data_IF_511522989371
#
_entry.id   IF_511522989371
#
_cell.length_a   1.000
_cell.length_b   1.000
_cell.length_c   1.000
_cell.angle_alpha   90.00
_cell.angle_beta   90.00
_cell.angle_gamma   90.00
#
_symmetry.space_group_name_H-M   'P 1'
#
loop_
_entity.id
_entity.type
_entity.pdbx_description
1 polymer ?
#
# COMPACT_ATOMS: atom_id res chain seq x y z
N UNK A 1 0.47 -14.93 14.72
CA UNK A 1 -0.73 -15.35 14.86
C UNK A 1 -1.94 -14.42 14.11
N UNK A 2 -2.74 -14.90 13.62
CA UNK A 2 -4.08 -14.12 12.61
C UNK A 2 -5.25 -14.72 13.24
N UNK A 3 -6.38 -13.54 12.97
CA UNK A 3 -7.73 -13.85 12.56
C UNK A 3 -8.36 -13.40 11.59
N UNK A 4 -9.62 -14.15 11.36
CA UNK A 4 -10.03 -13.06 10.17
C UNK A 4 -11.19 -12.77 10.83
N UNK A 5 -11.60 -11.02 9.90
CA UNK A 5 -12.58 -10.43 10.85
C UNK A 5 -13.21 -9.82 9.60
N UNK A 6 -14.62 -9.27 10.08
CA UNK A 6 -15.11 -8.85 9.01
C UNK A 6 -15.29 -7.37 8.79
N UNK A 7 -15.28 -6.69 7.73
CA UNK A 7 -15.35 -5.41 7.50
C UNK A 7 -16.43 -4.89 6.40
N UNK A 8 -16.94 -3.46 6.48
CA UNK A 8 -17.62 -3.46 5.65
C UNK A 8 -16.68 -3.20 4.24
N UNK A 9 -17.73 -3.69 3.20
CA UNK A 9 -17.61 -2.90 1.69
C UNK A 9 -18.32 -2.65 0.66
N UNK A 10 -17.83 -2.06 -0.37
CA UNK A 10 -19.24 -1.84 -1.05
C UNK A 10 -19.65 -3.03 -2.38
N UNK A 11 -20.68 -3.91 -1.54
CA UNK A 11 -21.12 -4.59 -2.46
C UNK A 11 -20.27 -6.41 -3.06
N UNK A 12 -19.00 -5.85 -2.26
CA UNK A 12 -18.58 -7.54 -2.22
C UNK A 12 -17.76 -7.82 -0.49
N UNK A 13 -17.94 -9.73 -0.70
CA UNK A 13 -17.15 -9.41 0.41
C UNK A 13 -15.82 -9.95 0.65
N UNK A 14 -15.02 -9.31 1.47
CA UNK A 14 -13.61 -9.27 1.14
C UNK A 14 -13.20 -9.55 2.66
N UNK A 15 -11.85 -10.49 2.21
CA UNK A 15 -11.33 -11.36 3.33
C UNK A 15 -10.29 -10.39 3.91
N UNK A 16 -10.33 -10.15 5.31
CA UNK A 16 -9.88 -9.02 5.91
C UNK A 16 -9.36 -10.15 7.24
N UNK A 17 -8.21 -9.34 7.89
CA UNK A 17 -7.75 -10.29 8.91
C UNK A 17 -6.88 -9.13 10.15
N UNK A 18 -6.93 -9.28 10.78
CA UNK A 18 -5.87 -8.74 12.48
C UNK A 18 -4.91 -9.49 12.89
N UNK A 19 -3.45 -9.52 12.81
CA UNK A 19 -2.66 -9.90 13.48
C UNK A 19 -2.53 -9.47 14.88
N UNK A 20 -2.00 -10.95 16.03
CA UNK A 20 -1.87 -10.80 17.15
C UNK A 20 -1.15 -9.51 17.90
N UNK A 21 -2.09 -9.07 18.71
CA UNK A 21 -0.84 -8.05 19.50
C UNK A 21 -1.45 -7.64 20.39
N UNK A 22 -1.16 -8.02 21.76
CA UNK A 22 -1.24 -7.99 23.05
C UNK A 22 -1.51 -5.98 23.60
N UNK A 23 -2.19 -5.74 23.91
CA UNK A 23 -2.73 -4.49 24.51
C UNK A 23 -2.24 -3.36 23.96
N UNK A 24 -2.59 -3.79 22.23
CA UNK A 24 -2.33 -2.49 21.63
C UNK A 24 -2.27 -1.12 21.47
N UNK A 25 -1.57 -0.33 21.84
CA UNK A 25 -1.56 1.25 21.90
C UNK A 25 -1.77 1.94 21.01
N UNK A 26 -1.71 1.46 19.34
CA UNK A 26 -1.71 1.85 17.87
C UNK A 26 -2.20 0.83 16.99
N UNK A 27 -2.96 1.55 16.03
CA UNK A 27 -4.40 0.58 15.28
C UNK A 27 -3.21 0.57 13.88
N UNK A 28 -2.56 -0.10 12.77
CA UNK A 28 -2.23 0.02 11.26
C UNK A 28 -3.10 -0.67 10.83
N UNK A 29 -3.64 0.54 9.53
CA UNK A 29 -4.70 -0.10 8.51
C UNK A 29 -3.58 -0.83 7.45
N UNK A 30 -4.03 -1.73 6.85
CA UNK A 30 -2.28 -2.54 6.17
C UNK A 30 -3.42 -2.29 4.56
N UNK A 31 -2.69 -1.93 3.53
CA UNK A 31 -3.24 -1.83 1.75
C UNK A 31 -1.73 -2.11 1.61
N UNK A 32 -1.92 -3.62 0.72
CA UNK A 32 -0.61 -4.58 -0.04
C UNK A 32 -0.49 -4.11 -1.64
N UNK A 33 0.54 -4.35 -1.62
CA UNK A 33 0.76 -4.50 -3.21
C UNK A 33 -0.35 -4.85 -4.17
N UNK A 34 -0.05 -4.75 -5.60
CA UNK A 34 -0.26 -5.67 -7.13
C UNK A 34 0.45 -6.90 -6.47
N UNK A 35 -0.99 -7.82 -6.63
CA UNK A 35 -0.58 -9.70 -6.96
C UNK A 35 -0.18 -10.23 -5.53
N UNK A 36 -0.21 -9.61 -4.55
CA UNK A 36 0.50 -9.99 -3.37
C UNK A 36 -1.14 -10.34 -2.58
N UNK A 37 -1.01 -10.57 -1.23
CA UNK A 37 -2.07 -10.32 0.02
C UNK A 37 -1.27 -9.97 1.49
N UNK A 38 -2.75 -9.76 2.19
CA UNK A 38 -2.30 -9.17 3.74
C UNK A 38 -1.05 -10.11 4.40
N UNK A 39 -1.64 -11.18 4.61
CA UNK A 39 -0.56 -12.56 5.93
C UNK A 39 0.28 -12.46 4.99
N UNK A 40 0.78 -11.55 3.89
CA UNK A 40 2.16 -11.70 4.01
C UNK A 40 3.59 -10.77 4.48
N UNK A 41 2.41 -9.71 5.50
CA UNK A 41 2.71 -9.19 6.31
C UNK A 41 3.05 -9.66 7.44
N UNK A 42 3.26 -10.78 8.17
CA UNK A 42 3.39 -11.32 8.87
C UNK A 42 4.57 -10.86 10.15
N UNK A 43 5.75 -11.27 9.37
CA UNK A 43 6.64 -10.30 9.78
C UNK A 43 7.21 -8.89 9.98
N UNK A 44 6.33 -8.01 9.76
CA UNK A 44 6.29 -6.79 9.92
C UNK A 44 5.40 -6.65 11.24
N UNK A 45 4.42 -7.40 10.84
CA UNK A 45 3.40 -7.08 12.12
C UNK A 45 4.41 -8.00 13.09
N UNK A 46 4.46 -9.11 13.23
CA UNK A 46 5.66 -10.06 14.81
C UNK A 46 6.39 -8.50 15.18
N UNK A 47 6.73 -7.86 14.11
CA UNK A 47 8.27 -7.07 14.59
C UNK A 47 7.58 -5.56 15.43
N UNK A 48 5.98 -4.68 14.61
CA UNK A 48 5.85 -4.22 15.37
C UNK A 48 5.09 -3.86 16.47
N UNK A 49 4.36 -5.49 16.66
CA UNK A 49 3.82 -6.01 18.11
C UNK A 49 4.79 -5.50 19.07
N UNK A 50 6.14 -5.30 19.23
CA UNK A 50 7.21 -4.62 19.97
C UNK A 50 7.44 -3.64 20.50
N UNK A 51 6.41 -2.33 18.90
CA UNK A 51 6.01 -1.00 19.36
C UNK A 51 4.48 -1.08 19.93
N UNK A 52 3.82 -2.05 20.21
CA UNK A 52 2.27 -1.96 20.45
C UNK A 52 1.43 -1.66 19.28
N UNK A 53 2.34 -1.78 18.16
CA UNK A 53 1.43 -1.98 16.86
C UNK A 53 0.18 -2.82 16.76
N UNK A 54 -0.63 -2.78 16.64
CA UNK A 54 -1.22 -4.40 15.87
C UNK A 54 -2.03 -4.21 14.41
N UNK A 55 -1.33 -5.09 13.36
CA UNK A 55 -2.03 -4.46 12.00
C UNK A 55 -3.21 -5.38 12.01
N UNK A 56 -3.93 -4.74 10.87
CA UNK A 56 -5.28 -5.02 10.24
C UNK A 56 -4.99 -4.85 8.96
N UNK A 57 -5.87 -5.16 8.04
CA UNK A 57 -5.42 -5.74 7.02
C UNK A 57 -6.77 -6.01 5.99
N UNK A 58 -6.42 -6.24 4.82
CA UNK A 58 -7.73 -7.06 3.56
C UNK A 58 -6.58 -7.15 2.54
N UNK A 59 -7.51 -8.23 1.97
CA UNK A 59 -7.00 -8.44 0.80
C UNK A 59 -7.69 -7.60 -0.07
N UNK A 60 -7.08 -7.21 -1.08
CA UNK A 60 -7.74 -6.19 -2.35
C UNK A 60 -8.58 -6.82 -3.20
N UNK A 61 -9.48 -6.44 -3.31
CA UNK A 61 -10.21 -7.08 -5.11
C UNK A 61 -9.65 -7.86 -5.75
N UNK A 62 -9.97 -8.94 -6.05
CA UNK A 62 -8.86 -9.91 -7.35
C UNK A 62 -7.63 -10.19 -6.41
N UNK A 63 -7.09 -10.29 -5.37
CA UNK A 63 -6.37 -10.98 -4.34
C UNK A 63 -6.45 -11.74 -3.50
N UNK A 64 -5.37 -12.28 -3.26
CA UNK A 64 -5.19 -13.16 -2.02
C UNK A 64 -6.17 -14.33 -1.86
N UNK A 65 -7.20 -13.96 -0.94
CA UNK A 65 -8.29 -14.82 -0.87
C UNK A 65 -9.62 -14.09 -1.14
N UNK A 66 -9.50 -12.94 -1.35
CA UNK A 66 -10.75 -12.16 -1.74
C UNK A 66 -10.85 -12.61 -3.01
N UNK A 67 -12.38 -12.62 -3.47
CA UNK A 67 -13.19 -13.08 -4.78
C UNK A 67 -13.11 -12.01 -5.83
N UNK A 68 -12.61 -12.42 -6.70
CA UNK A 68 -12.63 -11.47 -8.22
C UNK A 68 -11.95 -12.19 -9.01
N UNK A 69 -12.12 -11.09 -10.22
CA UNK A 69 -10.56 -11.22 -11.18
C UNK A 69 -9.15 -11.14 -11.05
N UNK A 70 -8.34 -11.88 -10.83
CA UNK A 70 -6.97 -11.67 -10.70
C UNK A 70 -6.26 -10.31 -10.92
N UNK A 71 -5.66 -9.67 -10.10
CA UNK A 71 -4.99 -8.14 -10.53
C UNK A 71 -6.31 -7.43 -11.03
N UNK A 72 -7.91 -7.50 -10.69
CA UNK A 72 -8.91 -6.61 -10.54
C UNK A 72 -8.95 -5.75 -10.03
N UNK A 73 -8.39 -4.60 -9.38
CA UNK A 73 -8.74 -3.95 -8.34
C UNK A 73 -9.63 -2.74 -8.82
N UNK A 74 -10.25 -3.05 -9.01
CA UNK A 74 -11.39 -1.45 -9.15
C UNK A 74 -12.81 -1.62 -9.31
N UNK A 75 -13.57 -0.68 -9.36
CA UNK A 75 -12.93 0.81 -10.05
C UNK A 75 -12.17 1.62 -8.37
N UNK A 76 -11.56 2.21 -8.47
CA UNK A 76 -10.88 3.32 -7.36
C UNK A 76 -11.96 3.53 -6.44
N UNK A 77 -13.09 4.38 -6.36
CA UNK A 77 -13.90 4.53 -5.87
C UNK A 77 -14.33 3.32 -4.65
N UNK A 78 -14.75 2.42 -4.99
CA UNK A 78 -15.04 1.09 -4.95
C UNK A 78 -13.90 0.34 -3.41
N UNK A 79 -12.47 0.93 -4.55
CA UNK A 79 -11.45 0.35 -3.44
C UNK A 79 -10.70 1.50 -2.15
N UNK A 80 -11.70 2.60 -2.29
CA UNK A 80 -11.30 3.71 -1.48
C UNK A 80 -12.74 3.31 -0.70
N UNK A 81 -13.55 3.05 -0.60
CA UNK A 81 -15.23 2.98 0.09
C UNK A 81 -14.72 1.11 1.32
N UNK A 82 -14.13 0.46 0.55
CA UNK A 82 -13.00 -0.70 1.60
C UNK A 82 -12.37 -0.29 2.10
N UNK A 83 -11.31 0.91 2.26
CA UNK A 83 -10.43 1.33 3.24
C UNK A 83 -11.59 1.99 4.23
N UNK A 84 -12.48 2.63 3.58
CA UNK A 84 -13.57 3.43 5.05
C UNK A 84 -13.95 2.31 5.89
N UNK A 85 -14.40 0.79 5.14
CA UNK A 85 -15.28 -0.24 6.31
C UNK A 85 -13.56 -0.39 6.91
N UNK A 86 -12.68 -0.29 6.75
CA UNK A 86 -11.50 -1.29 7.60
C UNK A 86 -11.12 0.09 8.31
N UNK A 87 -11.38 0.80 8.29
CA UNK A 87 -11.43 2.40 9.42
C UNK A 87 -12.09 2.33 10.44
N UNK A 88 -13.32 2.14 9.76
CA UNK A 88 -14.82 2.22 10.43
C UNK A 88 -14.47 0.49 11.49
N UNK A 89 -13.94 -0.51 11.27
CA UNK A 89 -14.01 -1.81 11.85
C UNK A 89 -12.49 -1.30 13.13
N UNK A 90 -11.23 -0.36 12.67
CA UNK A 90 -10.52 0.10 13.55
C UNK A 90 -11.17 0.82 14.27
N UNK A 91 -12.01 1.79 14.44
CA UNK A 91 -12.59 2.49 15.08
C UNK A 91 -13.50 2.25 16.18
N UNK A 92 -14.29 1.21 15.89
CA UNK A 92 -15.65 0.39 16.43
C UNK A 92 -14.84 -0.77 17.72
N UNK A 93 -13.37 -1.50 17.18
CA UNK A 93 -13.12 -2.63 18.00
C UNK A 93 -12.04 -1.85 18.87
N UNK A 94 -11.06 -0.85 18.53
CA UNK A 94 -10.67 0.21 19.23
C UNK A 94 -10.54 1.49 19.29
N UNK A 95 -11.57 2.00 20.04
CA UNK A 95 -11.81 2.72 20.09
C UNK A 95 -11.07 3.58 21.42
N UNK A 96 -10.13 5.20 20.98
CA UNK A 96 -9.45 5.89 21.70
C UNK A 96 -8.22 5.51 21.47
N UNK A 97 -7.65 4.67 20.19
CA UNK A 97 -6.56 4.37 19.60
C UNK A 97 -6.11 4.94 18.54
N UNK A 98 -5.14 5.70 18.48
CA UNK A 98 -4.60 6.69 16.80
C UNK A 98 -4.40 5.04 15.60
N UNK A 99 -5.58 5.63 14.47
CA UNK A 99 -5.11 4.97 13.70
C UNK A 99 -4.13 5.17 12.31
N UNK A 100 -3.19 4.44 12.26
CA UNK A 100 -2.18 4.58 11.17
C UNK A 100 -2.83 4.04 9.84
N UNK A 101 -3.12 4.64 8.44
CA UNK A 101 -2.82 3.87 7.17
C UNK A 101 -1.06 3.63 7.19
N UNK A 102 -1.16 2.12 6.81
CA UNK A 102 0.18 1.70 5.93
C UNK A 102 0.06 1.49 4.55
N UNK A 103 0.58 1.56 3.49
CA UNK A 103 0.61 1.43 2.11
C UNK A 103 1.63 1.06 1.56
N UNK A 104 1.96 -0.22 0.71
CA UNK A 104 2.92 -0.59 0.09
C UNK A 104 2.76 -0.71 -1.45
N UNK A 105 3.66 -0.18 -2.25
CA UNK A 105 3.68 -0.47 -3.60
C UNK A 105 2.23 0.06 -4.76
N UNK A 106 1.18 -0.74 -4.98
CA UNK A 106 -0.12 -0.13 -5.40
C UNK A 106 -0.91 0.48 -4.42
N UNK A 107 -0.69 -0.57 -3.28
CA UNK A 107 -1.27 -0.12 -2.02
C UNK A 107 -0.73 1.56 -1.17
N UNK A 108 0.35 1.77 -2.29
CA UNK A 108 1.05 2.76 -1.52
C UNK A 108 0.18 4.44 -2.28
N UNK A 109 0.11 4.11 -3.37
CA UNK A 109 -0.76 4.79 -4.62
C UNK A 109 -2.53 5.09 -4.07
N UNK A 110 -2.79 3.38 -3.44
CA UNK A 110 -3.90 3.62 -3.10
C UNK A 110 -4.22 4.64 -1.50
N UNK A 111 -3.33 4.72 -0.56
CA UNK A 111 -2.88 4.67 0.31
C UNK A 111 -2.88 6.55 0.48
N UNK A 112 -2.07 6.96 -0.45
CA UNK A 112 -2.01 8.38 -1.24
C UNK A 112 -3.00 8.94 -1.79
N UNK A 113 -3.73 8.20 -2.33
CA UNK A 113 -4.79 8.74 -3.42
C UNK A 113 -5.54 8.93 -2.01
N UNK A 114 -6.06 7.92 -0.71
CA UNK A 114 -6.86 7.81 0.29
C UNK A 114 -6.61 9.31 0.69
N UNK A 115 -5.46 9.87 1.33
CA UNK A 115 -5.21 10.50 2.12
C UNK A 115 -5.75 12.08 1.44
N UNK A 116 -5.77 11.69 -0.13
CA UNK A 116 -6.55 13.26 -0.73
C UNK A 116 -7.63 13.19 -0.60
N UNK A 117 -8.55 11.91 -0.79
CA UNK A 117 -9.65 12.06 -1.13
C UNK A 117 -10.84 10.83 -0.64
N UNK A 118 -10.01 10.08 0.19
CA UNK A 118 -10.99 9.45 0.74
C UNK A 118 -12.13 9.81 1.99
N UNK A 119 -12.78 9.23 2.09
CA UNK A 119 -14.20 9.70 2.80
C UNK A 119 -13.72 9.84 4.42
N UNK A 120 -12.88 9.06 4.96
CA UNK A 120 -12.52 9.08 6.24
C UNK A 120 -10.98 9.36 6.70
N UNK A 121 -10.20 9.89 5.33
CA UNK A 121 -9.54 10.59 5.19
C UNK A 121 -8.38 11.10 6.75
N UNK A 122 -9.24 12.11 7.38
CA UNK A 122 -9.27 12.70 8.53
C UNK A 122 -9.24 11.45 10.03
N UNK A 123 -9.45 10.55 9.63
CA UNK A 123 -9.62 9.45 10.55
C UNK A 123 -7.99 8.95 10.93
N UNK A 124 -7.12 8.57 10.01
CA UNK A 124 -5.56 8.34 10.29
C UNK A 124 -5.16 9.61 10.93
N UNK A 125 -4.18 9.19 12.16
CA UNK A 125 -3.26 9.87 12.80
C UNK A 125 -1.79 10.36 11.95
N UNK A 126 -1.82 9.25 11.26
CA UNK A 126 -1.01 9.18 9.99
C UNK A 126 -0.68 8.51 9.22
N UNK A 127 0.02 8.97 8.21
CA UNK A 127 -0.13 7.57 7.03
C UNK A 127 1.63 7.36 7.13
N UNK A 128 1.83 5.87 6.46
CA UNK A 128 3.20 5.17 6.39
C UNK A 128 3.34 4.94 5.28
N UNK A 129 4.03 4.89 4.02
CA UNK A 129 3.93 4.94 2.65
C UNK A 129 5.32 4.00 2.29
N UNK A 130 5.38 3.30 1.66
CA UNK A 130 6.67 2.26 1.52
C UNK A 130 6.66 2.23 -0.26
N UNK A 131 7.81 2.70 -0.81
CA UNK A 131 7.90 2.36 -2.41
C UNK A 131 6.45 2.63 -2.74
N UNK A 132 5.56 3.31 -3.26
CA UNK A 132 4.95 3.79 -3.81
C UNK A 132 4.73 3.71 -5.16
N UNK A 133 3.51 3.12 -5.92
CA UNK A 133 3.69 3.20 -7.20
C UNK A 133 2.97 4.78 -7.45
N UNK A 134 4.08 5.79 -7.76
CA UNK A 134 4.41 6.91 -8.45
C UNK A 134 4.30 6.96 -9.67
N UNK A 135 5.49 6.77 -10.02
CA UNK A 135 6.19 5.99 -11.27
C UNK A 135 6.96 5.05 -11.54
N UNK A 136 6.62 4.21 -12.42
CA UNK A 136 7.41 2.77 -13.09
C UNK A 136 8.95 3.43 -13.31
N UNK A 137 9.91 2.38 -13.07
CA UNK A 137 10.94 2.70 -13.49
C UNK A 137 11.21 2.12 -14.84
N UNK A 138 10.29 1.44 -15.90
CA UNK A 138 10.34 1.16 -17.24
C UNK A 138 8.52 2.25 -17.63
N UNK A 139 8.54 3.26 -18.23
CA UNK A 139 7.58 3.94 -18.33
C UNK A 139 6.64 3.57 -19.66
N UNK A 140 5.55 3.73 -18.90
CA UNK A 140 4.71 3.42 -20.06
C UNK A 140 4.26 4.54 -21.15
N UNK A 141 4.24 4.17 -22.30
CA UNK A 141 4.60 5.30 -23.81
C UNK A 141 3.49 6.09 -23.78
N UNK A 142 3.49 7.18 -24.12
CA UNK A 142 2.17 8.10 -24.50
C UNK A 142 1.51 7.27 -24.99
N UNK A 143 1.38 6.46 -26.99
CA UNK A 143 0.57 6.00 -27.54
C UNK A 143 0.29 4.50 -26.73
N UNK A 144 0.54 4.30 -25.85
CA UNK A 144 0.28 2.75 -25.21
C UNK A 144 -0.63 3.14 -24.05
N UNK A 145 -0.24 4.03 -23.51
CA UNK A 145 -1.16 4.72 -22.21
C UNK A 145 -2.44 4.49 -22.96
N UNK A 146 -2.47 5.63 -24.31
CA UNK A 146 -4.00 5.88 -24.92
C UNK A 146 -4.77 4.72 -25.37
N UNK A 147 -3.85 3.50 -25.38
CA UNK A 147 -4.48 2.64 -26.01
C UNK A 147 -5.16 1.83 -25.00
N UNK A 148 -4.14 1.66 -23.71
CA UNK A 148 -4.69 0.81 -22.59
C UNK A 148 -6.13 1.75 -21.94
N UNK A 149 -5.46 3.37 -21.74
CA UNK A 149 -7.08 3.94 -21.47
C UNK A 149 -8.26 3.69 -22.32
N UNK A 150 -8.47 3.79 -23.62
CA UNK A 150 -9.14 3.40 -24.25
C UNK A 150 -9.88 1.83 -24.29
N UNK A 151 -9.15 0.58 -24.08
CA UNK A 151 -9.52 0.04 -23.93
C UNK A 151 -9.86 -0.71 -22.52
N UNK A 152 -9.50 0.16 -21.74
CA UNK A 152 -9.74 -0.04 -20.30
C UNK A 152 -11.79 0.28 -20.50
N UNK A 153 -11.98 1.36 -20.83
CA UNK A 153 -13.60 1.44 -21.06
C UNK A 153 -14.26 0.22 -21.54
N UNK A 154 -13.70 -0.20 -22.59
CA UNK A 154 -14.39 -1.73 -23.24
C UNK A 154 -14.59 -2.54 -22.45
N UNK A 155 -13.20 -3.21 -22.20
CA UNK A 155 -12.74 -4.26 -21.45
C UNK A 155 -12.15 -3.68 -20.08
N UNK A 156 -12.63 -3.25 -18.64
CA UNK A 156 -11.91 -2.76 -17.99
C UNK A 156 -11.58 -3.96 -17.08
N UNK A 157 -11.73 -5.20 -16.85
CA UNK A 157 -11.12 -6.47 -16.40
C UNK A 157 -10.50 -6.88 -16.90
N UNK A 158 -10.15 -6.79 -18.10
CA UNK A 158 -9.00 -7.60 -18.93
C UNK A 158 -7.85 -7.64 -18.59
N UNK A 159 -7.24 -8.53 -18.11
CA UNK A 159 -6.16 -8.70 -17.56
C UNK A 159 -4.87 -8.94 -18.22
N UNK A 160 -3.77 -8.38 -18.18
CA UNK A 160 -2.30 -8.19 -18.45
C UNK A 160 -1.25 -8.76 -17.37
N UNK A 161 -0.22 -9.07 -18.07
CA UNK A 161 0.85 -9.78 -17.09
C UNK A 161 1.65 -8.48 -16.52
N UNK A 162 1.84 -7.95 -15.44
CA UNK A 162 2.66 -6.90 -14.49
C UNK A 162 4.08 -7.04 -14.43
N UNK A 163 5.05 -8.27 -15.28
CA UNK A 163 6.16 -8.10 -15.27
C UNK A 163 6.84 -8.18 -13.77
N UNK A 164 6.57 -8.88 -12.46
CA UNK A 164 6.67 -8.72 -11.45
C UNK A 164 7.45 -10.13 -11.47
N UNK A 165 8.25 -10.62 -10.62
CA UNK A 165 8.70 -11.68 -10.00
C UNK A 165 10.00 -11.26 -8.60
N UNK A 166 9.67 -12.14 -7.82
CA UNK A 166 10.47 -12.34 -6.52
C UNK A 166 12.11 -11.96 -6.62
N UNK A 167 12.55 -11.98 -7.91
CA UNK A 167 14.01 -12.04 -8.28
C UNK A 167 14.40 -9.93 -8.24
N UNK A 168 13.18 -9.33 -8.54
CA UNK A 168 13.16 -7.49 -8.31
C UNK A 168 12.41 -7.03 -7.03
N UNK A 169 12.09 -7.73 -5.97
CA UNK A 169 11.55 -7.46 -5.56
C UNK A 169 11.85 -7.13 -3.82
N UNK A 170 13.08 -8.31 -3.55
CA UNK A 170 14.08 -7.76 -2.31
C UNK A 170 14.90 -8.93 -2.43
N UNK A 171 15.36 -9.43 -0.94
CA UNK A 171 16.38 -10.08 -0.74
C UNK A 171 15.69 -11.59 -1.11
N UNK A 172 15.93 -12.63 -2.25
CA UNK A 172 15.46 -13.91 -2.29
C UNK A 172 15.32 -15.00 -1.28
N UNK A 173 15.58 -14.60 -0.19
CA UNK A 173 15.76 -15.56 1.43
C UNK A 173 14.65 -15.22 1.85
N UNK A 174 14.30 -13.73 2.05
CA UNK A 174 13.00 -13.35 2.72
C UNK A 174 11.63 -13.29 1.76
N UNK A 175 11.85 -13.00 0.19
CA UNK A 175 10.58 -13.12 -0.44
C UNK A 175 10.55 -14.52 -0.97
N UNK A 176 11.21 -15.32 -0.26
CA UNK A 176 10.75 -16.68 -1.24
C UNK A 176 9.81 -17.58 -1.77
N UNK A 177 8.78 -17.90 -2.06
CA UNK A 177 7.69 -18.77 -2.18
C UNK A 177 6.92 -17.32 -3.17
N UNK A 178 7.23 -16.30 -3.50
CA UNK A 178 6.29 -15.44 -4.07
C UNK A 178 5.56 -15.96 -5.12
N UNK A 179 6.59 -16.37 -6.17
CA UNK A 179 6.25 -17.06 -7.28
C UNK A 179 5.52 -18.60 -7.27
N UNK A 180 5.67 -19.24 -6.52
CA UNK A 180 4.98 -20.51 -6.02
C UNK A 180 3.88 -20.58 -5.15
N UNK A 181 3.64 -19.15 -4.33
CA UNK A 181 2.61 -18.89 -3.92
C UNK A 181 1.01 -18.94 -4.58
N UNK A 182 0.14 -19.57 -4.91
CA UNK A 182 -1.02 -19.66 -5.04
C UNK A 182 -2.08 -18.51 -4.83
N UNK A 183 -1.96 -17.70 -3.73
CA UNK A 183 -2.34 -16.60 -3.52
C UNK A 183 -1.39 -15.32 -4.17
N UNK A 184 -0.74 -15.93 -4.96
CA UNK A 184 0.16 -14.16 -5.47
C UNK A 184 -0.31 -14.53 -7.05
N UNK A 185 -0.35 -13.36 -7.68
CA UNK A 185 -0.52 -13.40 -8.93
C UNK A 185 0.63 -12.14 -9.69
N UNK A 186 0.65 -12.88 -10.89
CA UNK A 186 1.52 -11.60 -12.12
C UNK A 186 0.52 -10.51 -12.84
N UNK A 187 -0.72 -10.16 -12.51
CA UNK A 187 -1.85 -10.02 -13.10
C UNK A 187 -2.36 -8.45 -12.84
N UNK A 188 -2.45 -7.90 -13.67
CA UNK A 188 -3.24 -6.50 -13.38
C UNK A 188 -4.46 -6.42 -14.34
N UNK A 189 -5.67 -5.57 -14.30
CA UNK A 189 -6.18 -5.32 -14.94
C UNK A 189 -6.23 -3.57 -16.09
N UNK A 190 -6.78 -3.63 -16.91
CA UNK A 190 -6.58 -2.74 -17.72
C UNK A 190 -6.85 -1.49 -16.65
N UNK A 191 -8.20 -1.14 -16.19
CA UNK A 191 -8.75 -0.44 -15.75
C UNK A 191 -8.09 -0.11 -14.51
N UNK A 192 -7.11 -1.06 -13.78
CA UNK A 192 -6.40 -0.65 -12.38
C UNK A 192 -5.39 -0.23 -12.80
N UNK A 193 -4.50 -0.39 -13.99
CA UNK A 193 -3.44 -0.04 -14.28
C UNK A 193 -3.54 1.51 -15.12
N UNK A 194 -5.05 1.89 -15.10
CA UNK A 194 -5.32 3.49 -15.79
C UNK A 194 -5.50 4.05 -14.69
N UNK A 195 -5.92 3.75 -14.00
CA UNK A 195 -6.18 4.16 -12.36
C UNK A 195 -5.40 4.46 -11.42
N UNK A 196 -3.97 3.29 -11.56
CA UNK A 196 -2.75 3.62 -10.92
C UNK A 196 -1.96 4.68 -11.36
N UNK A 197 -2.13 4.73 -12.61
CA UNK A 197 -0.95 5.69 -13.99
C UNK A 197 -1.62 7.35 -13.66
N UNK A 198 -2.95 7.15 -14.00
CA UNK A 198 -3.73 8.58 -13.23
C UNK A 198 -3.33 9.15 -12.10
N UNK A 199 -3.54 8.56 -11.31
CA UNK A 199 -3.44 8.60 -9.70
C UNK A 199 -1.67 9.04 -9.58
N UNK A 200 -0.75 8.13 -10.02
CA UNK A 200 0.60 7.99 -9.58
C UNK A 200 1.21 9.88 -10.69
N UNK A 201 0.40 10.05 -12.02
CA UNK A 201 1.01 11.09 -12.47
C UNK A 201 0.43 12.78 -11.93
N UNK A 202 -0.78 12.66 -11.29
CA UNK A 202 -1.17 13.62 -10.19
C UNK A 202 -0.82 13.76 -8.80
N UNK A 203 0.10 12.30 -8.29
CA UNK A 203 0.97 12.98 -7.41
C UNK A 203 1.93 13.37 -7.39
N UNK A 204 2.67 12.71 -8.71
CA UNK A 204 4.16 13.15 -9.28
C UNK A 204 3.89 15.19 -9.70
N UNK A 205 3.11 15.25 -10.85
CA UNK A 205 2.97 16.42 -10.69
C UNK A 205 2.29 17.73 -9.69
N UNK A 206 1.58 17.14 -8.94
CA UNK A 206 1.07 18.08 -7.42
C UNK A 206 -0.44 18.78 -8.38
N UNK A 207 -0.84 18.35 -9.46
CA UNK A 207 -2.09 18.66 -9.69
C UNK A 207 -3.40 18.11 -9.11
N UNK A 208 -3.82 17.22 -8.20
CA UNK A 208 -4.92 17.88 -7.04
C UNK A 208 -5.68 18.98 -6.95
N UNK A 209 -6.95 18.52 -6.96
CA UNK A 209 -7.50 19.66 -7.51
C UNK A 209 -8.20 20.56 -5.97
N UNK A 210 -8.59 19.05 -5.05
CA UNK A 210 -8.50 19.30 -3.35
C UNK A 210 -7.57 19.14 -3.04
N UNK A 211 -6.78 18.90 -1.83
CA UNK A 211 -6.54 18.05 -0.48
C UNK A 211 -7.48 18.26 0.45
N UNK A 212 -7.74 16.45 0.65
CA UNK A 212 -8.47 16.56 1.94
C UNK A 212 -7.64 16.64 3.11
N UNK A 213 -8.59 16.38 4.45
CA UNK A 213 -7.90 16.60 5.51
C UNK A 213 -6.81 15.65 5.68
N UNK A 214 -6.43 14.86 5.44
CA UNK A 214 -5.88 13.60 5.40
C UNK A 214 -4.40 14.38 5.07
N UNK A 215 -4.20 15.14 4.23
CA UNK A 215 -3.01 15.81 3.76
C UNK A 215 -2.51 16.88 5.09
N UNK A 216 -2.98 17.40 6.15
CA UNK A 216 -3.12 17.78 7.13
C UNK A 216 -2.06 17.04 8.11
N UNK A 217 -1.99 16.07 7.84
CA UNK A 217 -1.58 14.35 8.98
C UNK A 217 -0.21 14.26 8.44
N UNK A 218 0.50 14.22 9.25
CA UNK A 218 1.84 13.33 9.47
C UNK A 218 2.58 12.24 8.02
N UNK A 219 3.08 12.40 7.58
CA UNK A 219 3.68 11.30 6.32
C UNK A 219 5.19 10.60 6.76
N UNK A 220 4.61 9.22 6.64
CA UNK A 220 6.00 8.85 6.53
C UNK A 220 6.30 8.35 5.14
N UNK A 221 7.40 8.49 4.17
CA UNK A 221 7.78 7.99 3.03
C UNK A 221 9.22 7.39 2.31
N UNK A 222 8.72 6.13 3.05
CA UNK A 222 9.79 5.17 2.15
C UNK A 222 10.60 4.57 0.68
N UNK A 223 11.42 4.79 0.79
CA UNK A 223 12.15 3.89 -0.61
C UNK A 223 13.28 3.32 -0.79
N UNK A 224 13.19 2.25 -1.67
CA UNK A 224 14.67 1.41 -1.77
C UNK A 224 15.60 2.50 -2.89
N UNK A 225 16.47 3.03 -2.92
CA UNK A 225 17.23 3.76 -4.19
C UNK A 225 17.70 2.89 -5.29
N UNK A 226 17.54 1.40 -5.25
CA UNK A 226 17.89 0.28 -6.12
C UNK A 226 16.27 -0.31 -7.02
N UNK A 227 14.91 0.28 -6.42
CA UNK A 227 13.95 -0.68 -6.65
C UNK A 227 13.82 -0.35 -8.03
N UNK A 228 13.38 -1.29 -8.58
CA UNK A 228 13.52 -2.13 -10.40
C UNK A 228 11.87 -1.75 -10.86
N UNK A 229 11.06 -1.65 -9.77
CA UNK A 229 9.81 -1.39 -10.24
C UNK A 229 9.27 -0.48 -10.27
N UNK A 230 9.26 0.35 -8.84
CA UNK A 230 8.56 1.86 -8.90
C UNK A 230 10.09 2.93 -8.44
N UNK A 231 9.79 3.66 -9.33
CA UNK A 231 10.65 4.91 -9.84
C UNK A 231 11.30 5.98 -8.29
N UNK A 232 12.00 5.92 -8.07
CA UNK A 232 12.37 6.42 -6.11
C UNK A 232 12.29 7.68 -6.72
N UNK A 233 12.43 8.30 -7.97
CA UNK A 233 12.54 9.68 -8.35
C UNK A 233 10.54 10.25 -7.82
N UNK A 234 10.13 9.35 -8.09
CA UNK A 234 8.33 9.36 -7.77
C UNK A 234 8.15 10.29 -6.67
N UNK A 235 8.89 9.49 -5.88
CA UNK A 235 9.56 9.09 -3.94
C UNK A 235 9.80 10.78 -3.86
N UNK A 236 10.64 10.85 -4.76
CA UNK A 236 11.44 12.28 -3.83
C UNK A 236 10.57 13.35 -4.59
N UNK A 237 9.91 13.29 -5.70
CA UNK A 237 9.13 14.77 -6.06
C UNK A 237 7.96 14.59 -5.27
N UNK A 238 7.16 13.70 -4.68
CA UNK A 238 6.27 13.78 -3.88
C UNK A 238 6.73 14.05 -2.58
N UNK A 239 7.73 14.18 -1.63
CA UNK A 239 8.43 14.47 -0.88
C UNK A 239 8.84 16.22 -0.60
N UNK A 240 9.31 16.50 -1.91
CA UNK A 240 9.11 17.70 -2.32
C UNK A 240 7.78 18.98 -2.22
N UNK A 241 7.22 18.16 -2.49
CA UNK A 241 5.56 18.90 -2.81
C UNK A 241 4.77 18.51 -1.37
N UNK A 242 5.37 17.56 -0.73
CA UNK A 242 4.77 17.30 0.38
C UNK A 242 5.18 18.63 1.67
N UNK A 243 6.70 18.87 1.47
CA UNK A 243 7.50 19.39 2.15
C UNK A 243 7.61 18.76 3.85
N UNK A 244 7.30 20.24 4.59
CA UNK A 244 7.79 20.02 6.17
C UNK A 244 6.47 18.56 6.92
N UNK A 245 5.37 19.02 6.41
CA UNK A 245 4.43 17.15 6.69
C UNK A 245 5.20 15.94 6.21
N UNK A 246 6.40 15.28 5.42
CA UNK A 246 6.85 14.62 5.07
C UNK A 246 7.79 14.20 5.96
N UNK A 247 8.28 12.97 6.60
CA UNK A 247 9.82 12.52 6.35
C UNK A 247 9.64 11.54 5.61
N UNK A 248 11.24 11.83 4.57
CA UNK A 248 11.36 11.22 3.38
C UNK A 248 12.99 10.25 3.92
N UNK A 249 12.58 8.86 3.73
CA UNK A 249 13.78 8.03 4.15
C UNK A 249 13.90 7.27 2.49
N UNK A 250 15.16 7.35 1.86
CA UNK A 250 15.66 6.64 1.57
C UNK A 250 16.17 5.53 1.76
N UNK A 251 16.04 4.29 1.60
CA UNK A 251 16.99 3.30 2.09
C UNK A 251 17.83 2.67 0.74
N UNK A 252 19.56 3.12 1.17
CA UNK A 252 20.86 2.38 0.36
C UNK A 252 20.85 1.32 -0.49
N UNK A 253 20.68 0.73 -1.11
CA UNK A 253 20.93 -0.31 -1.64
C UNK A 253 19.79 -1.69 -1.68
N UNK A 254 18.71 -0.95 -1.41
CA UNK A 254 17.19 -1.87 -0.88
C UNK A 254 16.03 -1.72 -2.31
N UNK A 255 15.81 -2.68 -2.97
CA UNK A 255 14.98 -3.20 -3.35
C UNK A 255 13.63 -2.70 -3.32
N UNK A 256 12.49 -2.86 -4.11
CA UNK A 256 11.32 -2.72 -3.95
C UNK A 256 10.28 -3.03 -2.48
N UNK A 257 10.20 -4.15 -2.28
CA UNK A 257 10.32 -4.82 -0.57
C UNK A 257 11.08 -4.03 0.39
N UNK A 258 11.49 -2.71 0.17
CA UNK A 258 12.53 -2.61 1.78
C UNK A 258 12.57 -3.06 3.21
N UNK A 259 11.58 -3.22 3.35
CA UNK A 259 10.96 -4.88 4.75
C UNK A 259 11.65 -5.90 4.65
N UNK A 260 11.73 -6.34 3.27
CA UNK A 260 12.28 -7.67 3.06
C UNK A 260 13.61 -7.56 2.11
N UNK A 261 14.62 -6.18 2.30
CA UNK A 261 15.54 -5.47 1.01
C UNK A 261 16.39 -5.94 2.56
N UNK A 262 17.96 -6.06 1.53
CA UNK A 262 18.77 -6.46 2.37
C UNK A 262 19.29 -7.71 2.99
N UNK A 263 20.08 -8.13 4.00
CA UNK A 263 19.91 -8.73 5.01
C UNK A 263 18.49 -8.86 5.91
N UNK A 264 18.80 -9.61 6.75
CA UNK A 264 17.33 -9.69 7.40
C UNK A 264 17.48 -8.76 8.68
N UNK A 265 18.41 -8.81 9.12
CA UNK A 265 18.51 -7.26 9.82
C UNK A 265 18.62 -5.86 9.55
N UNK A 266 18.70 -5.27 8.02
CA UNK A 266 18.21 -4.34 7.25
C UNK A 266 17.07 -4.15 7.31
N UNK A 267 16.19 -5.68 6.90
CA UNK A 267 14.79 -5.24 6.87
C UNK A 267 14.06 -4.82 7.97
N UNK A 268 14.61 -5.66 8.87
CA UNK A 268 13.96 -5.30 10.33
C UNK A 268 14.33 -4.25 10.75
N UNK A 269 15.42 -2.78 10.46
CA UNK A 269 15.82 -2.23 10.67
C UNK A 269 14.92 -0.95 10.23
N UNK A 270 14.10 -1.49 8.74
CA UNK A 270 13.34 -0.20 8.02
C UNK A 270 11.96 -0.57 8.68
N UNK A 271 11.52 -1.94 9.66
CA UNK A 271 10.19 -2.08 10.05
C UNK A 271 10.18 -1.41 11.43
N UNK A 272 11.86 -1.42 12.13
CA UNK A 272 11.74 -0.79 13.39
C UNK A 272 11.78 0.81 13.40
N UNK A 273 12.24 1.31 12.33
CA UNK A 273 12.33 2.74 11.96
C UNK A 273 10.61 3.36 11.77
N UNK A 274 9.85 2.59 11.09
CA UNK A 274 8.66 2.73 10.99
C UNK A 274 7.67 2.53 12.76
N UNK A 275 8.24 1.79 13.34
CA UNK A 275 7.94 1.48 14.98
C UNK A 275 7.87 2.80 15.47
N UNK A 276 9.08 3.24 15.52
CA UNK A 276 10.04 4.11 16.23
C UNK A 276 9.33 5.66 15.93
N UNK A 277 9.09 5.89 14.56
CA UNK A 277 8.65 6.84 13.90
C UNK A 277 6.71 7.06 13.97
N UNK A 278 5.90 6.04 14.40
CA UNK A 278 4.90 5.91 15.17
C UNK A 278 4.51 6.43 16.53
N UNK A 279 5.45 5.78 17.04
CA UNK A 279 5.40 6.16 18.43
C UNK A 279 6.03 7.47 18.78
N UNK A 280 6.85 8.23 18.42
CA UNK A 280 7.08 9.47 18.38
C UNK A 280 6.90 10.45 17.73
N UNK A 281 5.67 9.99 16.70
CA UNK A 281 5.44 11.04 16.31
C UNK A 281 3.60 11.60 16.41
N UNK A 282 2.68 10.35 16.57
CA UNK A 282 1.59 10.07 17.02
C UNK A 282 1.41 9.35 18.50
N UNK A 283 0.90 10.68 19.16
CA UNK A 283 0.67 10.78 20.44
C UNK A 283 -1.22 10.51 20.65
#
# INVERSE_FOLDING_TARGET
MHREISIKSSGQGLKAYEFSCSSPEYIMCCVHGIGEYFLRYERIASILEGYKIKMIGMDLRGHGATAGKQGHCAPRTDVLSDIDGMLEYAMEHYPDKPVILYGHSMGGNIGLDYRYRGRLNAVPSAYVISAPWIKLVRPVTGALYHTVNLMSKLLPSLTIGSDIDETILGNPKLVTGYNDDPMTHNKISLQTAIEGFSIGNALYDGTWESKGKGCEKPLLLMHGDCDMICDVNGSRKLADNEGKICTYIEWPGLYHEIHNGGSESTGEEVINKIGRWITETVK
#
